data_IF_662535196519
#
_entry.id   IF_662535196519
#
_cell.length_a   1.000
_cell.length_b   1.000
_cell.length_c   1.000
_cell.angle_alpha   90.00
_cell.angle_beta   90.00
_cell.angle_gamma   90.00
#
_symmetry.space_group_name_H-M   'P 1'
#
loop_
_entity.id
_entity.type
_entity.pdbx_description
1 polymer ?
#
# COMPACT_ATOMS: atom_id res chain seq x y z
N UNK A 1 28.65 42.98 24.41
CA UNK A 1 27.61 42.22 24.70
C UNK A 1 26.90 41.62 23.42
N UNK A 2 26.89 40.94 22.85
CA UNK A 2 26.04 40.33 21.63
C UNK A 2 25.08 39.61 21.63
N UNK A 3 23.97 39.82 22.00
CA UNK A 3 22.86 38.66 22.23
C UNK A 3 23.10 38.11 20.89
N UNK A 4 22.99 36.53 20.93
CA UNK A 4 23.19 35.71 20.12
C UNK A 4 21.45 35.37 19.72
N UNK A 5 20.84 35.77 18.52
CA UNK A 5 19.55 35.61 18.33
C UNK A 5 19.71 34.11 17.77
N UNK A 6 18.47 33.71 18.17
CA UNK A 6 18.33 32.24 18.22
C UNK A 6 17.13 32.11 17.34
N UNK A 7 17.38 32.09 16.35
CA UNK A 7 15.65 32.31 15.08
C UNK A 7 16.78 31.30 14.39
N UNK A 8 17.21 29.87 14.98
CA UNK A 8 17.00 28.71 13.91
C UNK A 8 16.19 27.82 13.70
N UNK A 9 15.73 27.34 12.28
CA UNK A 9 14.54 26.70 12.85
C UNK A 9 14.87 25.24 12.89
N UNK A 10 14.06 24.78 13.98
CA UNK A 10 14.14 23.15 14.92
C UNK A 10 14.75 22.28 13.85
N UNK A 11 15.73 22.03 13.25
CA UNK A 11 16.19 20.63 12.38
C UNK A 11 15.66 19.58 13.30
N UNK A 12 15.32 19.26 14.48
CA UNK A 12 14.69 17.82 14.89
C UNK A 12 13.65 17.05 14.65
N UNK A 13 12.93 18.12 14.34
CA UNK A 13 11.76 17.35 13.65
C UNK A 13 11.43 16.64 12.76
N UNK A 14 12.33 17.27 11.66
CA UNK A 14 12.34 16.62 9.65
C UNK A 14 13.18 15.39 10.41
N UNK A 15 14.35 15.21 11.00
CA UNK A 15 15.13 13.98 10.95
C UNK A 15 14.40 12.86 11.70
N UNK A 16 13.40 13.70 12.97
CA UNK A 16 12.61 12.18 13.64
C UNK A 16 11.84 11.73 12.72
N UNK A 17 10.99 12.20 11.39
CA UNK A 17 9.97 11.80 10.90
C UNK A 17 10.33 10.87 10.13
N UNK A 18 11.69 11.50 9.02
CA UNK A 18 12.20 10.52 8.42
C UNK A 18 13.05 9.25 9.30
N UNK A 19 13.68 9.15 10.28
CA UNK A 19 13.91 7.63 11.26
C UNK A 19 12.90 7.23 11.16
N UNK A 20 11.79 7.57 11.96
CA UNK A 20 10.70 6.67 12.05
C UNK A 20 9.53 6.51 10.24
N UNK A 21 9.86 6.89 9.38
CA UNK A 21 9.26 6.60 8.19
C UNK A 21 10.22 5.19 7.62
N UNK A 22 11.88 5.31 7.66
CA UNK A 22 12.22 3.98 7.65
C UNK A 22 12.17 3.22 8.29
N UNK A 23 12.00 3.37 9.53
CA UNK A 23 11.71 1.98 10.61
C UNK A 23 10.33 1.41 10.08
N UNK A 24 9.67 1.92 10.07
CA UNK A 24 8.24 1.55 9.49
C UNK A 24 8.46 0.91 8.01
N UNK A 25 9.14 1.25 7.14
CA UNK A 25 9.33 0.70 5.49
C UNK A 25 10.39 -0.36 5.84
N UNK A 26 11.02 -0.33 6.48
CA UNK A 26 11.77 -1.55 7.02
C UNK A 26 11.34 -2.79 7.59
N UNK A 27 10.66 -2.88 9.17
CA UNK A 27 9.33 -3.53 8.76
C UNK A 27 8.66 -4.08 7.97
N UNK A 28 7.90 -3.54 6.92
CA UNK A 28 7.02 -4.10 5.98
C UNK A 28 7.97 -4.51 5.31
N UNK A 29 9.20 -3.81 4.46
CA UNK A 29 10.18 -4.76 3.42
C UNK A 29 10.76 -6.10 4.62
N UNK A 30 10.45 -6.38 5.07
CA UNK A 30 11.21 -7.40 5.94
C UNK A 30 9.67 -9.09 5.76
N UNK A 31 8.53 -8.50 5.43
CA UNK A 31 7.54 -9.17 5.22
C UNK A 31 7.71 -9.96 3.38
N UNK A 32 8.73 -9.21 3.10
CA UNK A 32 8.92 -9.90 1.38
C UNK A 32 10.04 -10.18 1.17
N UNK A 33 10.82 -10.68 2.62
CA UNK A 33 12.10 -11.79 3.00
C UNK A 33 11.73 -12.97 3.52
N UNK A 34 10.87 -12.61 4.44
CA UNK A 34 9.81 -14.27 4.75
C UNK A 34 10.13 -14.97 3.73
N UNK A 35 10.07 -16.54 4.29
CA UNK A 35 9.81 -17.31 3.39
C UNK A 35 8.29 -17.05 3.07
N UNK A 36 8.60 -17.00 1.71
CA UNK A 36 7.30 -16.90 1.00
C UNK A 36 6.49 -18.29 0.81
N UNK A 37 5.24 -17.95 1.69
CA UNK A 37 4.20 -19.21 1.34
C UNK A 37 4.46 -19.63 -0.11
N UNK A 38 4.69 -21.13 -0.64
CA UNK A 38 5.07 -21.27 -1.72
C UNK A 38 4.20 -21.04 -2.34
N UNK A 39 4.32 -20.12 -3.62
CA UNK A 39 3.19 -19.19 -4.69
C UNK A 39 2.35 -21.01 -5.36
N UNK A 40 1.38 -20.41 -5.34
CA UNK A 40 0.15 -21.14 -6.33
C UNK A 40 0.67 -21.58 -7.45
N UNK A 41 1.78 -21.13 -7.75
CA UNK A 41 2.21 -21.33 -9.53
C UNK A 41 3.23 -22.56 -8.67
N UNK A 42 3.85 -22.49 -7.62
CA UNK A 42 4.86 -23.90 -7.43
C UNK A 42 4.42 -24.86 -6.57
N UNK A 43 2.96 -25.12 -6.52
CA UNK A 43 2.57 -25.90 -6.22
C UNK A 43 1.04 -25.53 -5.95
N UNK A 44 0.25 -26.95 -7.37
CA UNK A 44 -0.37 -26.87 -7.93
C UNK A 44 -1.93 -27.29 -6.38
N UNK A 45 -1.36 -27.44 -5.62
CA UNK A 45 -2.44 -27.90 -4.09
C UNK A 45 -2.56 -26.17 -3.88
N UNK A 46 -1.39 -25.42 -3.89
CA UNK A 46 -2.20 -24.13 -3.29
C UNK A 46 -3.54 -23.43 -3.89
N UNK A 47 -4.76 -23.40 -3.79
CA UNK A 47 -5.87 -22.72 -4.02
C UNK A 47 -5.35 -21.17 -4.13
N UNK A 48 -5.45 -20.25 -5.37
CA UNK A 48 -5.20 -18.96 -5.09
C UNK A 48 -6.12 -17.81 -4.37
N UNK A 49 -7.35 -18.73 -3.90
CA UNK A 49 -8.32 -18.24 -3.20
C UNK A 49 -7.79 -18.20 -1.92
N UNK A 50 -6.90 -18.86 -1.28
CA UNK A 50 -5.96 -18.42 -0.13
C UNK A 50 -5.38 -17.57 0.19
N UNK A 51 -4.83 -16.63 -1.00
CA UNK A 51 -4.20 -15.24 -1.13
C UNK A 51 -5.71 -14.16 -0.90
N UNK A 52 -6.77 -14.06 -1.52
CA UNK A 52 -7.66 -13.84 -1.76
C UNK A 52 -8.39 -13.40 -0.50
N UNK A 53 -8.62 -14.85 0.49
CA UNK A 53 -9.26 -15.23 1.53
C UNK A 53 -8.17 -14.22 2.79
N UNK A 54 -6.52 -14.20 2.80
CA UNK A 54 -5.80 -14.07 3.76
C UNK A 54 -5.82 -12.18 3.48
N UNK A 55 -5.75 -11.80 1.79
CA UNK A 55 -5.88 -10.15 1.93
C UNK A 55 -7.84 -9.69 2.52
N UNK A 56 -8.55 -10.76 2.32
CA UNK A 56 -9.97 -10.29 2.99
C UNK A 56 -9.71 -10.47 4.28
N UNK A 57 -9.14 -11.25 4.89
CA UNK A 57 -9.05 -11.10 6.76
C UNK A 57 -8.40 -9.91 6.99
N UNK A 58 -7.26 -10.07 6.26
CA UNK A 58 -6.77 -8.39 6.76
C UNK A 58 -7.55 -7.51 6.95
N UNK A 59 -8.43 -7.07 5.77
CA UNK A 59 -9.13 -5.77 5.41
C UNK A 59 -10.55 -5.86 6.61
N UNK A 60 -10.81 -6.85 6.58
CA UNK A 60 -12.23 -7.29 7.78
C UNK A 60 -11.40 -7.12 9.05
N UNK A 61 -10.48 -6.89 9.43
CA UNK A 61 -9.38 -6.65 10.92
C UNK A 61 -9.50 -5.32 10.74
N UNK A 62 -9.19 -4.13 9.45
CA UNK A 62 -9.23 -2.99 9.34
C UNK A 62 -10.62 -2.34 9.15
N UNK A 63 -11.68 -2.99 9.42
CA UNK A 63 -12.87 -2.51 9.30
C UNK A 63 -13.05 -2.30 8.17
N UNK A 64 -12.91 -3.11 6.69
CA UNK A 64 -13.63 -2.78 5.84
C UNK A 64 -13.68 -1.65 4.76
N UNK A 65 -11.79 -1.47 4.26
CA UNK A 65 -11.43 0.63 3.94
C UNK A 65 -11.92 0.69 2.59
N UNK A 66 -12.10 -0.85 1.53
CA UNK A 66 -12.51 -1.16 0.06
C UNK A 66 -13.70 -0.53 -0.18
N UNK A 67 -14.71 -1.03 1.28
CA UNK A 67 -16.11 -1.00 1.05
C UNK A 67 -16.57 0.52 0.74
N UNK A 68 -17.26 0.62 -0.41
CA UNK A 68 -17.71 2.15 -0.94
C UNK A 68 -16.54 2.80 -1.59
N UNK A 69 -15.31 2.17 -2.23
CA UNK A 69 -14.70 2.76 -2.91
C UNK A 69 -15.13 2.09 -4.31
N UNK A 70 -15.03 2.58 -5.56
CA UNK A 70 -15.41 2.35 -7.09
C UNK A 70 -13.74 1.63 -7.62
N UNK A 71 -13.33 0.46 -7.40
CA UNK A 71 -12.34 0.08 -8.16
C UNK A 71 -12.01 -0.29 -9.06
N UNK A 72 -11.11 0.09 -10.30
CA UNK A 72 -10.84 -0.09 -11.55
C UNK A 72 -9.33 -1.41 -11.58
N UNK A 73 -9.34 -2.74 -11.62
CA UNK A 73 -8.12 -3.37 -11.31
C UNK A 73 -7.93 -3.85 -12.83
N UNK A 74 -6.90 -3.34 -13.02
CA UNK A 74 -5.76 -3.52 -14.09
C UNK A 74 -4.52 -4.65 -14.66
N UNK A 75 -4.79 -5.52 -14.96
CA UNK A 75 -4.13 -6.58 -15.09
C UNK A 75 -3.47 -6.98 -16.47
N UNK A 76 -2.53 -8.08 -17.04
CA UNK A 76 -1.76 -7.87 -18.10
C UNK A 76 -0.18 -8.25 -18.02
N UNK A 77 0.33 -8.22 -18.89
CA UNK A 77 1.70 -8.76 -19.15
C UNK A 77 2.37 -7.65 -18.77
N UNK A 78 2.22 -6.36 -20.05
CA UNK A 78 2.88 -5.22 -20.49
C UNK A 78 2.12 -3.95 -20.24
N UNK A 79 2.18 -2.88 -20.15
CA UNK A 79 1.60 -1.37 -20.35
C UNK A 79 0.54 -1.00 -19.01
N UNK A 80 0.47 -1.80 -18.44
CA UNK A 80 -0.39 -2.10 -17.22
C UNK A 80 0.15 -0.46 -16.28
N UNK A 81 0.89 -0.42 -16.27
CA UNK A 81 1.57 1.19 -15.39
C UNK A 81 1.26 2.25 -16.20
N UNK A 82 1.39 1.73 -17.52
CA UNK A 82 1.37 3.26 -18.52
C UNK A 82 -0.30 3.36 -18.50
N UNK A 83 -1.38 2.31 -18.69
CA UNK A 83 -2.71 2.57 -18.64
C UNK A 83 -3.35 2.78 -17.37
N UNK A 84 -2.74 2.35 -15.92
CA UNK A 84 -3.15 3.11 -14.83
C UNK A 84 -2.96 4.51 -14.65
N UNK A 85 -1.60 5.41 -14.82
CA UNK A 85 -1.07 6.25 -15.18
C UNK A 85 -2.40 7.15 -16.22
N UNK A 86 -2.25 6.59 -17.32
CA UNK A 86 -3.37 7.64 -18.16
C UNK A 86 -4.96 7.45 -17.92
N UNK A 87 -5.34 6.87 -17.18
CA UNK A 87 -6.62 6.71 -16.85
C UNK A 87 -6.96 7.18 -15.46
N UNK A 88 -6.04 7.67 -14.72
CA UNK A 88 -5.63 8.18 -13.20
C UNK A 88 -5.81 9.55 -13.75
N UNK A 89 -4.82 10.29 -14.66
CA UNK A 89 -4.98 11.24 -15.30
C UNK A 89 -6.52 11.79 -15.90
N UNK A 90 -7.28 10.80 -17.04
CA UNK A 90 -8.15 10.56 -17.12
C UNK A 90 -9.61 11.23 -16.13
N UNK A 91 -9.31 10.35 -15.05
CA UNK A 91 -10.69 10.83 -14.31
C UNK A 91 -10.12 11.78 -12.92
N UNK A 92 -9.29 12.28 -12.93
CA UNK A 92 -9.04 13.62 -12.77
C UNK A 92 -9.22 14.79 -13.32
N UNK A 93 -9.06 14.80 -14.90
CA UNK A 93 -9.42 15.75 -15.76
C UNK A 93 -11.08 16.02 -15.59
N UNK A 94 -11.06 14.36 -15.62
CA UNK A 94 -13.57 14.09 -14.88
C UNK A 94 -13.87 15.28 -14.01
N UNK A 95 -12.77 15.46 -12.70
CA UNK A 95 -13.28 15.41 -11.58
C UNK A 95 -13.10 14.95 -10.59
N UNK A 96 -13.28 13.72 -10.93
CA UNK A 96 -13.16 12.75 -9.86
C UNK A 96 -11.66 12.78 -8.47
N UNK A 97 -12.55 12.72 -7.52
CA UNK A 97 -11.23 12.17 -6.80
C UNK A 97 -10.69 10.64 -6.84
N UNK A 98 -9.27 11.01 -7.78
CA UNK A 98 -8.93 9.29 -7.89
C UNK A 98 -7.28 9.14 -7.11
N UNK A 99 -7.72 7.77 -7.20
CA UNK A 99 -6.65 7.19 -5.77
C UNK A 99 -5.84 6.14 -7.15
N UNK A 100 -4.35 6.05 -6.85
CA UNK A 100 -3.71 5.05 -7.97
C UNK A 100 -2.81 4.35 -7.11
N UNK A 101 -3.06 3.37 -6.64
CA UNK A 101 -2.12 2.25 -6.14
C UNK A 101 -1.13 1.42 -7.03
N UNK A 102 0.16 1.23 -7.78
CA UNK A 102 0.90 0.87 -8.08
C UNK A 102 1.93 -0.12 -7.34
N UNK A 103 2.03 -1.46 -7.69
CA UNK A 103 3.41 -2.23 -7.27
C UNK A 103 4.20 -2.80 -8.23
N UNK A 104 5.62 -3.10 -7.94
CA UNK A 104 6.62 -2.34 -7.12
C UNK A 104 6.66 -0.73 -7.56
N UNK A 105 6.94 0.04 -6.56
CA UNK A 105 7.89 1.24 -6.56
C UNK A 105 8.81 1.33 -7.53
N UNK A 106 9.44 2.12 -7.89
CA UNK A 106 10.66 2.34 -8.71
C UNK A 106 11.88 2.90 -7.44
N UNK A 107 11.57 4.16 -7.18
CA UNK A 107 13.07 4.75 -6.59
C UNK A 107 12.01 5.06 -4.95
N UNK A 108 11.02 5.25 -4.89
CA UNK A 108 10.68 4.91 -3.22
C UNK A 108 9.02 4.64 -2.30
N UNK A 109 9.24 3.81 -1.57
CA UNK A 109 7.60 3.53 -0.97
C UNK A 109 6.59 4.14 -1.40
N UNK A 110 6.80 5.22 -0.93
CA UNK A 110 5.80 6.41 -0.86
C UNK A 110 5.02 6.34 -2.49
N UNK A 111 5.55 6.13 -3.41
CA UNK A 111 5.26 6.05 -5.23
C UNK A 111 4.14 4.95 -5.29
N UNK A 112 4.01 4.20 -4.57
CA UNK A 112 2.83 2.61 -4.86
C UNK A 112 1.70 3.88 -4.58
N UNK A 113 1.27 4.86 -3.70
CA UNK A 113 0.37 5.23 -3.19
C UNK A 113 0.28 6.98 -3.57
N UNK A 114 -0.89 6.99 -4.74
CA UNK A 114 -0.98 8.08 -4.64
C UNK A 114 -2.50 8.53 -4.91
N UNK A 115 -2.82 9.91 -4.26
CA UNK A 115 -4.47 10.71 -4.62
C UNK A 115 -4.29 11.77 -5.21
N UNK A 116 -4.72 12.25 -6.34
CA UNK A 116 -4.88 13.07 -7.30
C UNK A 116 -3.28 13.02 -8.00
N UNK A 117 -2.54 14.56 -7.32
CA UNK A 117 -1.80 14.60 -8.15
C UNK A 117 -0.16 14.59 -6.79
N UNK A 118 -0.59 14.15 -5.63
CA UNK A 118 0.39 13.38 -4.53
C UNK A 118 0.70 12.37 -4.48
N UNK A 119 1.50 12.00 -3.94
CA UNK A 119 2.42 10.49 -3.25
C UNK A 119 1.73 10.60 -1.58
N UNK A 120 1.31 9.58 -1.11
CA UNK A 120 1.25 9.40 0.60
C UNK A 120 2.52 10.41 0.91
N UNK A 121 2.51 11.16 2.03
CA UNK A 121 3.40 11.83 2.69
C UNK A 121 3.83 10.50 3.66
N UNK A 122 5.37 11.01 3.91
CA UNK A 122 5.85 9.67 4.80
C UNK A 122 5.24 9.90 6.16
N UNK A 123 4.67 10.89 6.45
CA UNK A 123 4.16 10.88 7.99
C UNK A 123 3.06 10.22 7.94
N UNK A 124 2.01 10.48 7.13
CA UNK A 124 1.03 9.52 6.71
C UNK A 124 0.82 7.92 6.56
N UNK A 125 2.42 7.80 5.76
CA UNK A 125 2.67 6.27 5.44
C UNK A 125 3.13 5.21 6.65
N UNK A 126 3.84 6.14 7.73
CA UNK A 126 4.57 5.56 9.41
C UNK A 126 2.95 5.41 9.59
N UNK A 127 1.78 6.31 9.69
CA UNK A 127 0.73 6.41 10.62
C UNK A 127 0.06 4.99 10.42
N UNK A 128 -0.21 4.75 8.91
CA UNK A 128 -1.12 3.33 8.32
C UNK A 128 0.18 2.37 9.11
N UNK A 129 1.03 2.49 8.41
CA UNK A 129 2.21 1.23 8.73
C UNK A 129 2.08 0.73 10.29
N UNK A 130 2.47 1.74 11.16
CA UNK A 130 1.99 1.17 12.81
C UNK A 130 0.67 0.91 12.85
N UNK A 131 -0.32 1.78 12.46
CA UNK A 131 -1.49 1.04 12.47
C UNK A 131 -2.01 -0.11 12.09
N UNK A 132 -1.29 -0.87 11.17
CA UNK A 132 -1.38 -2.10 10.03
C UNK A 132 -0.74 -2.73 11.23
N UNK A 133 0.22 -2.48 11.55
CA UNK A 133 1.54 -3.74 12.44
C UNK A 133 0.88 -4.90 13.35
N UNK A 134 -0.13 -4.47 14.51
CA UNK A 134 -0.25 -5.20 15.37
C UNK A 134 -1.66 -6.12 14.37
N UNK A 135 -1.92 -6.23 13.42
CA UNK A 135 -3.52 -6.78 13.05
C UNK A 135 -2.78 -7.67 12.00
N UNK A 136 -1.35 -7.51 11.58
CA UNK A 136 -0.13 -7.52 10.50
C UNK A 136 -0.10 -9.35 11.75
N UNK A 137 0.80 -8.62 13.17
CA UNK A 137 1.27 -9.60 14.00
C UNK A 137 0.40 -10.65 14.37
N UNK A 138 -0.49 -10.04 14.61
CA UNK A 138 -2.36 -11.18 15.19
C UNK A 138 -2.48 -12.36 13.65
N UNK A 139 -2.11 -11.66 12.38
CA UNK A 139 -2.50 -12.39 11.43
C UNK A 139 -1.28 -13.58 11.24
N UNK A 140 0.34 -13.52 11.53
CA UNK A 140 0.85 -14.30 11.88
C UNK A 140 1.11 -15.67 12.84
N UNK A 141 0.41 -14.72 14.42
CA UNK A 141 0.85 -15.80 15.30
C UNK A 141 -0.60 -16.57 15.19
N UNK A 142 -2.36 -15.96 14.87
CA UNK A 142 -2.95 -16.71 15.27
C UNK A 142 -4.25 -16.72 13.83
N UNK A 143 -3.91 -16.08 12.88
CA UNK A 143 -4.69 -15.89 11.74
C UNK A 143 -4.59 -16.99 10.59
N UNK A 144 -6.09 -17.42 10.54
CA UNK A 144 -6.45 -18.99 9.84
C UNK A 144 -5.85 -18.98 8.44
N UNK A 145 -5.06 -18.04 7.80
CA UNK A 145 -4.21 -17.76 6.54
C UNK A 145 -2.95 -17.36 6.79
N UNK A 146 -2.65 -17.94 7.71
CA UNK A 146 -0.88 -17.27 8.18
C UNK A 146 -1.51 -15.72 7.89
N UNK A 147 0.32 -15.36 8.01
CA UNK A 147 1.21 -13.81 8.03
C UNK A 147 0.80 -13.47 6.95
N UNK A 148 0.47 -11.99 6.19
CA UNK A 148 -0.06 -11.23 4.97
C UNK A 148 1.43 -10.98 3.95
N UNK A 149 1.73 -11.31 2.84
CA UNK A 149 2.61 -10.71 2.11
C UNK A 149 2.91 -9.17 1.88
N UNK A 150 4.13 -8.44 1.74
CA UNK A 150 4.29 -7.10 1.53
C UNK A 150 2.86 -6.57 0.67
N UNK A 151 2.31 -7.38 -0.59
CA UNK A 151 1.65 -6.50 -1.33
C UNK A 151 0.48 -6.64 -0.85
N UNK A 152 0.06 -7.74 0.20
CA UNK A 152 -1.41 -7.75 0.65
C UNK A 152 -0.77 -6.65 2.14
N UNK A 153 -0.29 -6.33 2.61
CA UNK A 153 -0.17 -5.42 3.38
C UNK A 153 -0.22 -3.73 2.77
N UNK A 154 0.32 -3.44 1.49
CA UNK A 154 0.31 -2.37 1.01
C UNK A 154 -0.76 -1.99 0.26
N UNK A 155 -1.40 -3.02 -0.24
CA UNK A 155 -2.81 -2.74 -0.63
C UNK A 155 -3.69 -2.48 0.40
N UNK A 156 -4.02 -2.97 1.09
CA UNK A 156 -4.67 -2.73 2.61
C UNK A 156 -4.66 -1.23 2.57
N UNK A 157 -2.96 -1.18 3.27
CA UNK A 157 -2.55 0.41 3.28
C UNK A 157 -3.12 1.11 2.41
N UNK A 158 -3.35 0.95 1.16
CA UNK A 158 -3.70 2.14 0.16
C UNK A 158 -5.24 2.56 0.79
N UNK A 159 -5.87 1.33 0.85
CA UNK A 159 -7.22 1.21 1.00
C UNK A 159 -7.90 2.35 1.89
N UNK A 160 -6.96 1.90 2.93
CA UNK A 160 -7.17 2.46 4.40
C UNK A 160 -6.81 4.40 3.52
N UNK A 161 -6.05 4.24 2.76
CA UNK A 161 -5.52 5.88 2.69
C UNK A 161 -6.88 6.89 1.47
N UNK A 162 -7.15 5.76 0.64
CA UNK A 162 -8.39 6.49 -0.23
C UNK A 162 -9.45 6.30 0.41
N UNK A 163 -9.42 5.47 1.48
CA UNK A 163 -10.85 5.93 2.40
C UNK A 163 -10.84 7.11 2.96
N UNK A 164 -10.07 7.08 3.86
CA UNK A 164 -9.91 8.69 4.30
C UNK A 164 -9.29 10.30 3.44
N UNK A 165 -8.75 9.47 2.28
CA UNK A 165 -8.91 10.49 1.02
C UNK A 165 -10.38 10.98 0.41
N UNK A 166 -11.08 9.85 0.84
CA UNK A 166 -12.46 9.99 0.15
C UNK A 166 -12.75 10.08 -0.78
N UNK A 167 -11.56 9.21 -1.79
CA UNK A 167 -11.49 8.98 -3.31
C UNK A 167 -12.78 7.64 -3.65
N UNK A 168 -13.33 8.90 -5.13
CA UNK A 168 -14.55 8.29 -5.43
C UNK A 168 -13.97 6.41 -6.28
N UNK A 169 -13.22 6.55 -7.09
CA UNK A 169 -12.30 5.39 -7.79
C UNK A 169 -10.86 4.93 -7.53
N UNK A 170 -10.65 4.12 -7.42
CA UNK A 170 -9.40 3.24 -6.89
C UNK A 170 -8.67 2.70 -7.83
N UNK A 171 -7.70 2.53 -8.78
CA UNK A 171 -6.99 1.86 -9.61
C UNK A 171 -5.86 0.88 -8.85
N UNK A 172 -5.61 -0.40 -9.48
CA UNK A 172 -4.73 -1.19 -8.66
C UNK A 172 -4.30 -1.98 -10.23
N UNK A 173 -2.87 -2.03 -10.01
CA UNK A 173 -2.15 -3.10 -10.65
C UNK A 173 -0.99 -4.12 -9.72
N UNK A 174 -0.69 -5.07 -10.33
CA UNK A 174 0.07 -5.67 -9.62
C UNK A 174 1.25 -6.04 -10.66
N UNK A 175 2.42 -6.04 -10.46
CA UNK A 175 3.84 -6.59 -12.01
C UNK A 175 3.89 -7.59 -11.29
N UNK A 176 3.00 -8.52 -11.55
CA UNK A 176 3.56 -10.54 -11.67
C UNK A 176 3.63 -10.65 -12.96
N UNK A 177 4.99 -11.05 -13.43
CA UNK A 177 5.31 -12.20 -14.19
C UNK A 177 3.73 -13.44 -14.18
N UNK A 178 3.28 -13.17 -15.47
CA UNK A 178 2.40 -13.92 -16.08
C UNK A 178 0.67 -13.98 -15.09
N UNK A 179 -0.17 -14.17 -15.34
CA UNK A 179 -1.13 -14.72 -14.40
C UNK A 179 -2.12 -13.75 -14.38
N UNK A 180 -3.56 -13.36 -14.32
CA UNK A 180 -4.95 -12.71 -13.94
C UNK A 180 -5.22 -13.39 -13.17
N UNK A 181 -5.67 -12.12 -12.05
CA UNK A 181 -6.59 -11.90 -11.21
C UNK A 181 -7.94 -11.47 -11.46
N UNK A 182 -8.71 -11.70 -11.40
CA UNK A 182 -10.48 -10.98 -11.14
C UNK A 182 -10.76 -10.53 -9.70
N UNK A 183 -10.27 -9.53 -9.14
CA UNK A 183 -10.66 -9.17 -7.67
C UNK A 183 -12.25 -9.58 -7.78
#
# INVERSE_FOLDING_TARGET
MFARDDTRPRLSRPLKSMREYYQALKYLEKLSSRPKAKKYEDDPKLNPDFFIQRTRYLLDEVGDPERGIKIIHIAGTAGKGTVATMLHEVLQAAGFNAGLFTSPYVTSAIEEIKVNDKYIARKEFTVLANRLKPHIEKAFESGPYGGPSYFEVFFVMAMLYFKKQKCDWVKLYKKSLKTKLAL
#
